data_IF_200524848398
#
_entry.id   IF_200524848398
#
_cell.length_a   1.000
_cell.length_b   1.000
_cell.length_c   1.000
_cell.angle_alpha   90.00
_cell.angle_beta   90.00
_cell.angle_gamma   90.00
#
_symmetry.space_group_name_H-M   'P 1'
#
loop_
_entity.id
_entity.type
_entity.pdbx_description
1 polymer ?
#
# COMPACT_ATOMS: atom_id res chain seq x y z
N UNK A 1 -12.09 6.45 -20.29
CA UNK A 1 -11.59 6.22 -19.38
C UNK A 1 -10.56 6.76 -18.83
N UNK A 2 -10.21 7.24 -17.49
CA UNK A 2 -9.22 7.71 -17.25
C UNK A 2 -7.69 6.66 -16.37
N UNK A 3 -6.65 7.62 -17.17
CA UNK A 3 -5.22 6.16 -16.71
C UNK A 3 -4.76 6.99 -15.89
N UNK A 4 -3.53 6.71 -14.57
CA UNK A 4 -2.69 7.19 -13.91
C UNK A 4 -1.69 6.29 -14.26
N UNK A 5 -0.44 6.65 -14.03
CA UNK A 5 0.79 5.79 -14.05
C UNK A 5 0.98 5.90 -12.45
N UNK A 6 1.60 4.88 -12.08
CA UNK A 6 2.37 4.62 -10.90
C UNK A 6 3.87 4.04 -10.66
N UNK A 7 4.67 4.04 -9.52
CA UNK A 7 6.05 3.13 -9.15
C UNK A 7 5.43 1.75 -9.08
N UNK A 8 5.72 0.77 -9.83
CA UNK A 8 5.12 -0.76 -9.50
C UNK A 8 6.33 -1.07 -8.66
N UNK A 9 7.29 -0.67 -8.22
CA UNK A 9 8.63 -1.52 -7.88
C UNK A 9 8.47 -1.89 -6.30
N UNK A 10 8.64 -3.22 -6.29
CA UNK A 10 8.24 -4.23 -4.90
C UNK A 10 6.55 -4.26 -4.73
N UNK A 11 5.86 -3.82 -5.90
CA UNK A 11 4.25 -4.41 -5.62
C UNK A 11 3.91 -5.33 -5.02
N UNK A 12 4.31 -6.52 -6.02
CA UNK A 12 4.43 -8.06 -6.25
C UNK A 12 5.40 -8.51 -5.33
N UNK A 13 6.24 -7.96 -4.69
CA UNK A 13 7.27 -8.47 -3.78
C UNK A 13 6.30 -8.44 -2.27
N UNK A 14 5.55 -6.92 -1.90
CA UNK A 14 5.67 -6.93 -0.20
C UNK A 14 3.90 -7.69 -0.29
N UNK A 15 3.51 -8.12 0.60
CA UNK A 15 2.35 -9.02 1.36
C UNK A 15 1.72 -7.18 1.09
N UNK A 16 0.22 -7.24 0.92
CA UNK A 16 -0.51 -6.16 0.63
C UNK A 16 -1.18 -5.96 1.94
N UNK A 17 -1.27 -6.45 3.01
CA UNK A 17 -1.37 -5.97 5.00
C UNK A 17 -0.19 -5.96 5.51
N UNK A 18 1.10 -5.43 4.78
CA UNK A 18 1.95 -4.88 5.56
C UNK A 18 2.90 -6.07 6.46
N UNK A 19 2.79 -7.00 6.22
CA UNK A 19 3.30 -7.90 6.91
C UNK A 19 4.87 -8.69 6.37
N UNK A 20 5.21 -7.89 5.09
CA UNK A 20 6.71 -7.75 4.49
C UNK A 20 6.68 -8.67 3.29
N UNK A 21 7.66 -9.34 2.94
CA UNK A 21 8.00 -9.72 1.82
C UNK A 21 7.49 -10.77 1.30
N UNK A 22 6.94 -10.75 0.63
CA UNK A 22 5.83 -12.75 0.19
C UNK A 22 6.85 -13.79 -0.23
N UNK A 23 6.90 -15.06 -0.04
CA UNK A 23 7.31 -15.99 -0.41
C UNK A 23 6.33 -16.51 -1.60
N UNK A 24 7.28 -17.38 -3.16
CA UNK A 24 6.40 -17.28 -3.88
C UNK A 24 6.11 -18.69 -3.98
N UNK A 25 5.35 -19.61 -4.42
CA UNK A 25 4.83 -20.76 -4.28
C UNK A 25 6.02 -21.22 -5.52
N UNK A 26 6.89 -22.52 -5.85
CA UNK A 26 7.73 -22.63 -6.40
C UNK A 26 6.98 -23.40 -7.47
N UNK A 27 5.94 -24.32 -7.10
CA UNK A 27 5.09 -25.10 -8.51
C UNK A 27 3.79 -23.59 -8.65
N UNK A 28 3.48 -23.03 -8.18
CA UNK A 28 2.54 -22.48 -8.70
C UNK A 28 2.71 -20.96 -8.48
N UNK A 29 3.56 -20.34 -9.74
CA UNK A 29 4.04 -19.03 -9.19
C UNK A 29 2.76 -17.79 -9.04
N UNK A 30 1.31 -17.80 -9.04
CA UNK A 30 0.58 -17.03 -9.03
C UNK A 30 -0.19 -17.43 -7.56
N UNK A 31 0.46 -17.96 -6.37
CA UNK A 31 0.29 -17.76 -5.27
C UNK A 31 1.69 -17.90 -4.74
N UNK A 32 1.58 -17.09 -3.70
CA UNK A 32 2.31 -16.74 -2.50
C UNK A 32 1.84 -17.13 -0.71
N UNK A 33 3.02 -17.48 -0.27
CA UNK A 33 2.76 -17.11 1.39
C UNK A 33 3.33 -15.83 1.94
N UNK A 34 2.31 -15.41 2.77
CA UNK A 34 3.01 -13.97 3.13
C UNK A 34 3.73 -14.67 4.91
N UNK A 35 4.49 -13.66 5.55
CA UNK A 35 5.17 -14.12 6.79
C UNK A 35 4.39 -14.55 8.20
N UNK A 36 2.86 -14.42 7.61
CA UNK A 36 2.21 -14.64 8.93
C UNK A 36 1.63 -16.03 8.32
N UNK A 37 2.45 -16.65 7.42
CA UNK A 37 1.11 -17.91 7.17
C UNK A 37 0.08 -18.11 5.88
N UNK A 38 -0.18 -17.00 5.91
CA UNK A 38 -1.46 -16.71 4.60
C UNK A 38 -0.70 -16.93 3.30
N UNK A 39 -1.93 -18.23 2.58
CA UNK A 39 -1.51 -18.11 1.69
C UNK A 39 -2.40 -17.59 0.28
N UNK A 40 -2.18 -16.38 0.14
CA UNK A 40 -2.75 -15.83 -1.00
C UNK A 40 -2.33 -15.78 -2.72
N UNK A 41 -3.21 -15.29 -3.44
CA UNK A 41 -2.27 -14.95 -4.62
C UNK A 41 -1.70 -13.48 -5.21
N UNK A 42 -0.64 -13.74 -5.59
CA UNK A 42 0.16 -12.75 -6.43
C UNK A 42 -0.18 -11.51 -6.73
N UNK A 43 -0.78 -11.93 -8.25
CA UNK A 43 -1.54 -10.72 -8.68
C UNK A 43 -2.34 -9.80 -8.15
N UNK A 44 -3.08 -10.64 -7.10
CA UNK A 44 -4.24 -9.63 -6.26
C UNK A 44 -3.64 -8.62 -5.61
N UNK A 45 -3.03 -9.79 -4.78
CA UNK A 45 -1.89 -8.57 -3.61
C UNK A 45 -0.90 -7.66 -4.56
N UNK A 46 -0.56 -7.38 -5.47
CA UNK A 46 -0.18 -6.82 -6.34
C UNK A 46 -0.84 -5.26 -6.86
N UNK A 47 -2.07 -6.13 -7.40
CA UNK A 47 -2.83 -5.05 -7.39
C UNK A 47 -3.70 -4.13 -7.21
N UNK A 48 -3.71 -4.42 -5.45
CA UNK A 48 -4.32 -4.00 -4.33
C UNK A 48 -2.89 -2.92 -3.95
N UNK A 49 -1.79 -3.46 -4.21
CA UNK A 49 -0.47 -2.35 -3.52
C UNK A 49 -0.57 -0.75 -5.10
N UNK A 50 -0.61 -1.94 -6.05
CA UNK A 50 -0.75 -0.79 -6.97
C UNK A 50 -1.63 0.40 -7.05
N UNK A 51 -3.12 0.03 -6.17
CA UNK A 51 -4.20 1.11 -6.09
C UNK A 51 -3.77 1.75 -4.97
N UNK A 52 -3.17 1.41 -3.98
CA UNK A 52 -2.86 1.92 -2.59
C UNK A 52 -2.07 3.17 -3.01
N UNK A 53 -1.03 2.78 -3.82
CA UNK A 53 0.11 4.02 -4.03
C UNK A 53 -0.68 4.89 -5.04
N UNK A 54 -1.79 4.87 -5.97
CA UNK A 54 -2.50 5.88 -6.69
C UNK A 54 -3.44 6.40 -5.44
N UNK A 55 -4.41 5.88 -4.50
CA UNK A 55 -5.15 6.47 -3.95
C UNK A 55 -4.47 7.46 -2.42
N UNK A 56 -3.12 6.68 -2.14
CA UNK A 56 -2.16 7.53 -0.98
C UNK A 56 -1.54 8.89 -1.69
N UNK A 57 -1.35 9.01 -3.15
CA UNK A 57 -0.81 9.68 -3.85
C UNK A 57 -1.84 11.00 -3.80
N UNK A 58 -3.41 10.64 -4.26
CA UNK A 58 -4.08 11.54 -4.43
C UNK A 58 -4.90 12.27 -3.28
N UNK A 59 -4.66 11.28 -2.53
CA UNK A 59 -4.97 11.80 -0.79
C UNK A 59 -4.19 13.19 -0.26
N UNK A 60 -2.84 12.50 -0.63
CA UNK A 60 -2.02 13.41 0.26
C UNK A 60 -1.69 14.55 -0.25
N UNK A 61 -1.84 14.48 -1.46
CA UNK A 61 -1.59 15.84 -2.76
C UNK A 61 -2.43 16.87 -2.58
N UNK A 62 -3.65 17.11 -2.18
CA UNK A 62 -4.24 18.13 -2.18
C UNK A 62 -4.42 19.02 -0.82
N UNK A 63 -3.41 18.47 0.29
CA UNK A 63 -3.54 18.40 1.69
C UNK A 63 -2.55 19.68 1.53
N UNK A 64 -2.91 21.13 2.81
CA UNK A 64 -2.06 21.82 3.07
C UNK A 64 -0.38 21.02 3.66
N UNK A 65 0.72 21.39 3.80
CA UNK A 65 1.74 21.30 3.56
C UNK A 65 2.26 20.80 5.36
N UNK A 66 1.15 21.30 6.52
CA UNK A 66 0.73 21.23 7.85
C UNK A 66 0.46 20.02 8.09
N UNK A 67 -0.87 19.82 7.69
CA UNK A 67 -1.54 18.50 7.83
C UNK A 67 -0.86 17.32 7.34
N UNK A 68 -0.25 17.38 5.84
CA UNK A 68 0.16 16.34 5.61
C UNK A 68 1.82 15.79 6.33
N UNK A 69 2.20 16.82 6.87
CA UNK A 69 3.34 16.18 7.61
C UNK A 69 2.93 15.63 8.93
N UNK A 70 1.75 16.30 9.54
CA UNK A 70 1.81 15.26 10.59
C UNK A 70 0.31 14.51 10.26
N UNK A 71 -0.04 13.75 9.19
CA UNK A 71 -0.20 12.55 9.01
C UNK A 71 0.94 11.44 8.59
N UNK A 72 1.43 12.17 7.96
CA UNK A 72 2.84 11.58 7.20
C UNK A 72 3.84 10.87 8.46
N UNK A 73 3.92 11.96 9.58
CA UNK A 73 4.33 11.87 11.38
C UNK A 73 3.52 10.20 11.64
N UNK A 74 2.53 10.37 11.78
CA UNK A 74 1.37 9.27 12.07
C UNK A 74 1.73 7.67 11.30
N UNK A 75 1.54 8.12 9.79
CA UNK A 75 1.80 7.01 9.09
C UNK A 75 3.08 6.72 8.24
N UNK A 76 4.39 6.75 8.83
CA UNK A 76 5.60 6.75 7.92
C UNK A 76 5.59 5.93 6.71
N UNK A 77 5.36 5.20 6.69
CA UNK A 77 5.55 4.39 5.55
C UNK A 77 5.15 5.01 4.11
N UNK A 78 3.94 6.16 3.98
CA UNK A 78 3.79 6.79 2.96
C UNK A 78 4.28 7.78 2.56
N UNK A 79 5.38 7.57 3.06
CA UNK A 79 6.69 8.72 2.88
C UNK A 79 7.33 8.45 1.63
N UNK A 80 7.53 6.67 1.91
CA UNK A 80 8.57 5.59 0.89
C UNK A 80 7.49 4.79 -0.13
N UNK A 81 7.11 5.68 -1.05
CA UNK A 81 6.12 5.53 -2.56
C UNK A 81 6.83 3.64 -2.62
N UNK A 82 8.05 3.05 -2.48
CA UNK A 82 8.34 1.78 -3.20
C UNK A 82 8.13 0.46 -2.33
N UNK A 83 7.54 1.28 -0.83
CA UNK A 83 7.65 0.42 -0.24
C UNK A 83 5.43 0.50 0.28
N UNK A 84 4.73 1.60 0.04
CA UNK A 84 3.82 1.48 0.33
C UNK A 84 2.80 0.46 0.01
N UNK A 85 1.78 -0.18 0.76
CA UNK A 85 0.94 -1.59 0.39
C UNK A 85 -0.28 -0.44 1.06
N UNK A 86 -1.25 -1.56 0.18
CA UNK A 86 -3.02 -1.73 0.93
C UNK A 86 -2.91 -1.55 2.28
N UNK A 87 -2.24 -1.86 3.43
CA UNK A 87 -2.20 -1.79 4.87
C UNK A 87 -2.04 -0.24 5.29
N UNK A 88 -0.70 0.55 4.39
CA UNK A 88 -0.57 1.59 4.77
C UNK A 88 -1.77 2.76 4.13
N UNK A 89 -2.45 2.46 2.93
CA UNK A 89 -3.72 3.25 2.51
C UNK A 89 -4.45 2.73 4.06
N UNK A 90 -5.01 1.90 4.30
CA UNK A 90 -6.10 1.43 5.16
C UNK A 90 -5.90 2.86 6.68
N UNK A 91 -4.59 2.38 6.71
CA UNK A 91 -4.23 3.46 7.86
C UNK A 91 -4.56 5.20 7.91
N UNK A 92 -3.95 5.23 6.89
CA UNK A 92 -3.95 6.82 6.51
C UNK A 92 -5.24 7.19 6.14
N UNK A 93 -6.54 6.26 5.93
CA UNK A 93 -7.57 6.56 5.64
C UNK A 93 -8.52 6.53 7.36
N UNK A 94 -8.06 5.68 7.95
CA UNK A 94 -8.27 6.02 9.26
C UNK A 94 -7.80 6.87 9.87
N UNK A 95 -6.99 7.64 9.60
CA UNK A 95 -6.06 8.74 10.95
C UNK A 95 -7.03 9.95 9.51
N UNK A 96 -7.13 10.13 9.14
CA UNK A 96 -8.16 10.61 7.71
C UNK A 96 -9.20 10.89 8.68
N UNK A 97 -9.93 9.53 8.37
CA UNK A 97 -11.42 9.92 9.30
C UNK A 97 -11.20 10.59 10.65
N UNK A 98 -10.26 9.73 11.03
CA UNK A 98 -10.10 10.49 12.69
C UNK A 98 -10.22 11.65 12.87
N UNK A 99 -9.45 12.95 12.30
CA UNK A 99 -9.60 14.21 11.63
C UNK A 99 -10.97 14.73 11.30
N UNK A 100 -12.29 13.99 10.60
CA UNK A 100 -13.05 14.25 10.20
C UNK A 100 -14.32 14.88 11.28
N UNK A 101 -13.97 14.32 12.30
CA UNK A 101 -14.70 13.76 13.61
C UNK A 101 -15.00 14.87 14.56
#
# INVERSE_FOLDING_TARGET
MRISRICAWNTSRLAYDGTGTVIRDPGNHSLCVFQTGKRYNCDLSASYNIGARYFIRELLKPLPVTERSLLEAKVPAVKRRTSCVYADLRKLSSEMNLRAA
#
